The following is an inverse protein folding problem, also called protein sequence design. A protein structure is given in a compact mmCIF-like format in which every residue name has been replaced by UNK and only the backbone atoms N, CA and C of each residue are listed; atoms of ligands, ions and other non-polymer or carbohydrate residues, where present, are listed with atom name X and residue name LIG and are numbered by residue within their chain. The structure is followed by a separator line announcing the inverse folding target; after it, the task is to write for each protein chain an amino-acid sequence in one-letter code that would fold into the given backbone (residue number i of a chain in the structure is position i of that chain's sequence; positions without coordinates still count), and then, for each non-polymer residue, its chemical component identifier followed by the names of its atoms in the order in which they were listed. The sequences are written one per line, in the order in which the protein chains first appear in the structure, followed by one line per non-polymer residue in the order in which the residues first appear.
data_IF_961327310272
#
_entry.id   IF_961327310272
#
_cell.length_a   1.000
_cell.length_b   1.000
_cell.length_c   1.000
_cell.angle_alpha   90.00
_cell.angle_beta   90.00
_cell.angle_gamma   90.00
#
_symmetry.space_group_name_H-M   'P 1'
#
loop_
_entity.id
_entity.type
_entity.pdbx_description
1 polymer ?
#
# COMPACT_ATOMS: atom_id res chain seq x y z
N UNK A 1 26.33 -55.29 36.08
CA UNK A 1 27.57 -54.51 36.77
C UNK A 1 28.82 -55.16 36.47
N UNK A 2 29.35 -54.29 36.03
CA UNK A 2 30.72 -53.75 35.75
C UNK A 2 31.87 -52.78 36.16
N UNK A 3 32.87 -53.12 37.04
CA UNK A 3 34.04 -52.57 36.82
C UNK A 3 34.55 -51.11 37.08
N UNK A 4 34.46 -50.95 38.23
CA UNK A 4 35.57 -49.68 39.12
C UNK A 4 37.07 -50.03 38.21
N UNK A 5 37.11 -48.43 37.74
CA UNK A 5 39.02 -48.17 38.19
C UNK A 5 39.19 -46.58 37.61
N UNK A 6 39.73 -45.89 37.69
CA UNK A 6 40.56 -44.89 37.64
C UNK A 6 40.88 -43.73 36.93
N UNK A 7 40.41 -42.47 37.78
CA UNK A 7 40.66 -40.88 37.06
C UNK A 7 42.10 -40.99 36.82
N UNK A 8 42.34 -40.51 35.61
CA UNK A 8 44.19 -40.02 35.26
C UNK A 8 44.03 -38.70 35.16
N UNK A 9 44.31 -37.44 35.64
CA UNK A 9 44.84 -36.26 34.91
C UNK A 9 45.82 -36.03 34.20
N UNK A 10 45.53 -35.58 33.27
CA UNK A 10 46.48 -34.84 31.83
C UNK A 10 46.39 -33.58 31.82
N UNK A 11 47.21 -33.02 32.36
CA UNK A 11 48.33 -31.68 31.81
C UNK A 11 47.99 -31.78 30.70
N UNK A 12 47.30 -30.64 30.25
CA UNK A 12 47.94 -29.81 28.36
C UNK A 12 48.86 -28.64 28.68
N UNK A 13 49.97 -28.94 27.75
CA UNK A 13 50.84 -28.39 27.79
C UNK A 13 50.57 -27.20 26.86
N UNK A 14 50.72 -25.55 26.81
CA UNK A 14 50.69 -24.66 26.22
C UNK A 14 51.73 -24.76 24.85
N UNK A 15 51.55 -24.99 23.68
CA UNK A 15 52.69 -24.79 22.91
C UNK A 15 52.20 -23.50 21.77
N UNK A 16 53.15 -22.79 21.68
CA UNK A 16 53.26 -21.51 20.75
C UNK A 16 52.96 -22.37 19.59
N UNK A 17 52.34 -22.11 17.86
CA UNK A 17 53.27 -21.81 17.02
C UNK A 17 52.86 -20.92 15.77
N UNK A 18 53.28 -19.96 15.79
CA UNK A 18 52.60 -19.23 14.46
C UNK A 18 53.39 -19.37 13.47
N UNK A 19 52.39 -19.59 12.34
CA UNK A 19 52.54 -20.11 10.91
C UNK A 19 51.26 -19.03 10.22
N UNK A 20 52.33 -17.70 9.48
CA UNK A 20 51.82 -17.02 8.69
C UNK A 20 51.69 -17.83 7.36
N UNK A 21 51.07 -16.82 6.47
CA UNK A 21 50.65 -17.38 4.95
C UNK A 21 49.14 -17.97 4.64
N UNK A 22 48.59 -17.39 3.56
CA UNK A 22 48.03 -16.62 2.59
C UNK A 22 47.01 -16.36 2.23
N UNK A 23 46.68 -14.89 2.10
CA UNK A 23 44.69 -14.59 1.80
C UNK A 23 44.91 -14.88 0.63
N UNK A 24 44.21 -15.57 -0.19
CA UNK A 24 43.31 -15.14 -1.50
C UNK A 24 42.43 -14.91 -1.66
N UNK A 25 42.36 -13.46 -1.81
CA UNK A 25 41.65 -12.48 -2.72
C UNK A 25 40.27 -13.33 -3.07
N UNK A 26 39.36 -13.62 -3.08
CA UNK A 26 37.91 -13.50 -4.19
C UNK A 26 37.81 -12.36 -4.40
N UNK A 27 37.26 -12.06 -5.40
CA UNK A 27 36.39 -10.78 -6.01
C UNK A 27 35.27 -10.47 -5.20
N UNK A 28 34.91 -10.01 -4.15
CA UNK A 28 33.97 -9.41 -3.55
C UNK A 28 33.24 -8.58 -4.50
N UNK A 29 31.90 -8.85 -5.32
CA UNK A 29 31.08 -8.18 -6.36
C UNK A 29 30.81 -7.03 -5.68
N UNK A 30 30.86 -5.54 -5.99
CA UNK A 30 30.00 -4.47 -5.42
C UNK A 30 28.76 -4.56 -5.61
N UNK A 31 28.07 -4.39 -4.10
CA UNK A 31 26.93 -3.56 -4.54
C UNK A 31 26.64 -2.86 -5.54
N UNK A 32 25.78 -3.00 -6.33
CA UNK A 32 25.22 -3.01 -7.63
C UNK A 32 25.01 -1.10 -7.33
N UNK A 33 25.69 0.18 -7.83
CA UNK A 33 25.06 1.13 -8.05
C UNK A 33 23.50 1.34 -8.29
N UNK A 34 22.72 2.43 -7.92
CA UNK A 34 20.92 2.63 -7.92
C UNK A 34 21.25 2.58 -9.50
N UNK A 35 19.74 2.68 -9.57
CA UNK A 35 18.36 2.74 -10.29
C UNK A 35 17.95 4.18 -10.11
N UNK A 36 17.94 5.39 -11.05
CA UNK A 36 17.68 6.27 -10.50
C UNK A 36 16.20 6.63 -11.33
N UNK A 37 15.09 6.90 -10.61
CA UNK A 37 14.08 7.36 -10.66
C UNK A 37 13.35 8.17 -8.97
N UNK A 38 14.48 8.89 -9.42
CA UNK A 38 13.92 10.23 -8.11
C UNK A 38 13.60 11.18 -9.22
N UNK A 39 13.12 11.45 -10.33
CA UNK A 39 12.64 12.96 -11.27
C UNK A 39 11.99 13.48 -9.46
N UNK A 40 12.26 14.35 -9.65
CA UNK A 40 11.45 15.46 -8.41
C UNK A 40 10.19 16.19 -9.46
N UNK A 41 9.02 15.21 -8.88
CA UNK A 41 7.55 15.28 -9.69
C UNK A 41 6.97 16.89 -8.32
N UNK A 42 7.37 17.66 -8.56
CA UNK A 42 6.49 18.83 -7.40
C UNK A 42 4.97 18.26 -7.73
N UNK A 43 4.49 18.16 -6.34
CA UNK A 43 3.09 17.14 -6.34
C UNK A 43 2.26 18.66 -6.69
N UNK A 44 1.48 19.01 -7.73
CA UNK A 44 0.18 19.88 -7.94
C UNK A 44 -1.28 19.21 -7.47
N UNK A 45 -0.84 19.70 -5.67
CA UNK A 45 -2.13 19.24 -4.99
C UNK A 45 -3.80 19.97 -5.61
N UNK A 46 -3.48 20.76 -6.68
CA UNK A 46 -4.80 21.41 -6.75
C UNK A 46 -5.08 20.62 -8.37
N UNK A 47 -4.45 19.61 -8.62
CA UNK A 47 -5.17 18.74 -9.74
C UNK A 47 -6.18 17.87 -8.97
N UNK A 48 -6.15 17.12 -7.77
CA UNK A 48 -7.26 16.40 -7.13
C UNK A 48 -8.51 17.08 -6.86
N UNK A 49 -8.34 18.53 -6.34
CA UNK A 49 -9.57 19.49 -6.01
C UNK A 49 -10.60 19.75 -7.23
N UNK A 50 -9.53 19.56 -8.68
CA UNK A 50 -10.18 19.78 -9.84
C UNK A 50 -11.87 18.30 -10.05
N UNK A 51 -11.01 17.30 -9.34
CA UNK A 51 -11.51 16.04 -9.79
C UNK A 51 -13.35 15.65 -8.98
N UNK A 52 -13.26 16.69 -7.91
CA UNK A 52 -14.49 16.76 -6.46
C UNK A 52 -15.01 18.24 -6.54
N UNK A 53 -14.86 18.95 -7.69
CA UNK A 53 -15.71 20.38 -7.48
C UNK A 53 -16.80 19.82 -7.99
N UNK A 54 -18.01 20.23 -7.82
CA UNK A 54 -19.51 20.11 -8.04
C UNK A 54 -19.72 20.36 -8.79
N UNK A 55 -20.39 20.07 -9.74
CA UNK A 55 -21.12 21.18 -10.99
C UNK A 55 -22.13 21.74 -10.26
N UNK A 56 -21.84 23.11 -10.83
CA UNK A 56 -23.65 23.97 -9.89
C UNK A 56 -24.89 23.85 -10.06
N UNK A 57 -24.93 22.83 -10.34
CA UNK A 57 -26.69 22.22 -10.81
C UNK A 57 -27.15 21.23 -9.98
N UNK A 58 -26.25 20.37 -9.23
CA UNK A 58 -26.74 19.72 -8.52
C UNK A 58 -26.74 19.92 -6.56
N UNK A 59 -27.86 20.75 -6.35
CA UNK A 59 -28.44 20.79 -5.06
C UNK A 59 -29.86 20.32 -4.74
N UNK A 60 -29.95 19.40 -3.50
CA UNK A 60 -31.56 18.52 -3.29
C UNK A 60 -31.54 17.20 -3.64
N UNK A 61 -31.64 16.39 -2.62
CA UNK A 61 -32.79 15.79 -2.37
C UNK A 61 -31.64 14.92 -0.93
N UNK A 62 -32.34 15.18 0.25
CA UNK A 62 -31.84 14.50 1.31
C UNK A 62 -33.24 13.78 1.94
N UNK A 63 -33.18 12.34 2.17
CA UNK A 63 -33.99 11.60 3.40
C UNK A 63 -33.27 11.05 4.04
N UNK A 64 -33.87 11.29 5.30
CA UNK A 64 -33.51 10.54 6.53
C UNK A 64 -34.15 8.98 6.92
N UNK A 65 -33.20 8.42 7.26
CA UNK A 65 -34.01 6.94 8.22
C UNK A 65 -33.52 7.23 9.52
N UNK A 66 -33.48 6.74 10.75
CA UNK A 66 -33.85 6.37 11.96
C UNK A 66 -32.72 4.71 12.46
N UNK A 67 -31.59 4.84 13.37
CA UNK A 67 -31.35 3.99 13.99
C UNK A 67 -32.48 2.99 14.74
N UNK A 68 -32.25 1.52 15.52
CA UNK A 68 -30.86 0.93 16.17
C UNK A 68 -32.03 -0.56 16.23
N UNK A 69 -31.35 -1.22 16.88
CA UNK A 69 -30.28 -2.40 16.37
C UNK A 69 -29.66 -3.78 17.04
N UNK A 70 -29.01 -4.55 16.38
CA UNK A 70 -28.19 -5.57 16.66
C UNK A 70 -28.48 -6.62 16.65
N UNK A 71 -27.47 -7.86 17.27
CA UNK A 71 -27.17 -8.56 15.81
C UNK A 71 -26.99 -10.35 15.75
N UNK A 72 -27.03 -11.00 14.80
CA UNK A 72 -26.66 -12.39 14.92
C UNK A 72 -25.22 -12.84 13.80
N UNK A 73 -23.88 -12.87 14.16
CA UNK A 73 -22.99 -13.70 13.67
C UNK A 73 -23.09 -14.96 13.14
N UNK A 74 -22.82 -14.64 11.69
CA UNK A 74 -23.19 -15.57 10.63
C UNK A 74 -22.01 -15.74 10.00
N UNK A 75 -20.89 -16.70 10.59
CA UNK A 75 -19.72 -17.29 10.24
C UNK A 75 -19.70 -16.80 8.51
N UNK A 76 -18.94 -15.44 8.05
CA UNK A 76 -18.44 -15.43 6.76
C UNK A 76 -17.50 -16.70 6.10
N UNK A 77 -17.90 -17.10 5.44
CA UNK A 77 -17.08 -17.67 4.33
C UNK A 77 -16.34 -16.58 3.47
N UNK A 78 -14.92 -16.78 3.54
CA UNK A 78 -14.12 -15.43 2.52
C UNK A 78 -14.84 -15.56 1.30
N UNK A 79 -14.95 -14.54 0.77
CA UNK A 79 -15.44 -14.67 -0.52
C UNK A 79 -14.31 -14.63 -1.62
N UNK A 80 -14.50 -15.83 -1.80
CA UNK A 80 -13.76 -16.19 -3.41
C UNK A 80 -14.07 -14.96 -4.18
N UNK A 81 -12.41 -13.95 -4.39
CA UNK A 81 -12.90 -12.54 -5.48
C UNK A 81 -13.16 -13.59 -7.04
N UNK A 82 -14.67 -13.82 -7.36
CA UNK A 82 -14.82 -13.90 -8.70
C UNK A 82 -14.62 -12.78 -8.96
N UNK A 83 -13.70 -12.38 -10.09
CA UNK A 83 -13.80 -11.61 -11.11
C UNK A 83 -15.03 -10.85 -11.84
N UNK A 84 -15.58 -10.19 -11.33
CA UNK A 84 -17.12 -10.00 -11.91
C UNK A 84 -16.52 -9.38 -13.29
N UNK A 85 -17.31 -10.19 -14.29
CA UNK A 85 -17.09 -9.46 -15.81
C UNK A 85 -17.96 -8.48 -15.79
N UNK A 86 -17.22 -7.15 -16.70
CA UNK A 86 -17.91 -5.74 -16.49
C UNK A 86 -18.97 -6.45 -17.61
N UNK A 87 -20.30 -5.98 -17.53
CA UNK A 87 -21.36 -5.66 -17.81
C UNK A 87 -21.07 -5.02 -19.07
N UNK A 88 -21.84 -4.97 -20.25
CA UNK A 88 -21.65 -4.62 -21.84
C UNK A 88 -22.57 -3.30 -21.42
N UNK A 89 -22.94 -2.95 -20.50
CA UNK A 89 -23.42 -1.21 -20.57
C UNK A 89 -23.12 -0.96 -18.55
N UNK A 90 -21.76 -0.73 -18.09
CA UNK A 90 -21.45 -0.75 -16.37
C UNK A 90 -22.27 1.06 -16.53
N UNK A 91 -22.67 0.33 -14.75
CA UNK A 91 -23.53 0.95 -13.69
C UNK A 91 -22.41 2.34 -13.66
N UNK A 92 -22.37 2.92 -12.61
CA UNK A 92 -21.62 4.18 -12.25
C UNK A 92 -20.71 3.15 -11.20
N UNK A 93 -21.44 2.36 -10.00
CA UNK A 93 -20.51 1.83 -9.34
C UNK A 93 -19.62 1.03 -10.19
N UNK A 94 -20.06 -0.07 -11.57
CA UNK A 94 -19.45 -0.59 -11.76
C UNK A 94 -17.89 0.03 -12.09
N UNK A 95 -18.28 1.27 -12.78
CA UNK A 95 -17.07 2.14 -12.92
C UNK A 95 -16.06 1.73 -11.34
N UNK A 96 -16.69 2.65 -10.47
CA UNK A 96 -16.23 3.43 -9.53
C UNK A 96 -15.67 1.80 -8.85
N UNK A 97 -15.96 0.79 -8.78
CA UNK A 97 -15.06 -0.56 -8.45
C UNK A 97 -13.82 -1.03 -9.51
N UNK A 98 -14.34 -0.44 -10.86
CA UNK A 98 -12.98 -1.06 -11.76
C UNK A 98 -11.95 0.05 -11.66
N UNK A 99 -12.23 1.64 -11.19
CA UNK A 99 -11.44 2.52 -10.70
C UNK A 99 -10.67 1.73 -9.52
N UNK A 100 -10.94 1.24 -8.92
CA UNK A 100 -10.59 1.25 -7.09
C UNK A 100 -10.12 -0.31 -7.52
N UNK A 101 -10.15 -1.15 -8.40
CA UNK A 101 -9.29 -2.52 -8.66
C UNK A 101 -8.07 -1.80 -9.36
N UNK A 102 -7.51 -0.40 -9.69
CA UNK A 102 -6.68 -0.58 -10.62
C UNK A 102 -5.91 0.76 -10.13
N UNK A 103 -6.57 1.76 -8.84
CA UNK A 103 -6.34 2.87 -8.39
C UNK A 103 -5.20 3.64 -8.91
N UNK A 104 -4.11 2.32 -8.59
CA UNK A 104 -2.67 3.25 -8.63
C UNK A 104 -2.09 3.68 -10.31
N UNK A 105 -3.21 3.00 -11.06
CA UNK A 105 -3.22 3.49 -12.40
C UNK A 105 -3.87 4.63 -12.77
N UNK A 106 -5.08 5.00 -11.60
CA UNK A 106 -6.18 6.19 -12.24
C UNK A 106 -5.50 7.41 -11.81
N UNK A 107 -4.73 7.11 -10.26
CA UNK A 107 -4.76 8.03 -9.60
C UNK A 107 -3.13 8.56 -9.43
N UNK A 108 -2.63 9.70 -8.98
CA UNK A 108 -1.31 9.90 -8.67
C UNK A 108 -1.33 9.07 -7.19
N UNK A 109 0.33 9.03 -6.72
CA UNK A 109 0.96 8.10 -5.36
C UNK A 109 0.00 8.62 -4.49
N UNK A 110 -0.50 7.41 -3.80
CA UNK A 110 -1.09 7.68 -2.09
C UNK A 110 -0.72 6.42 -1.32
N UNK A 111 -0.30 7.23 -0.39
CA UNK A 111 0.21 8.23 0.29
C UNK A 111 1.09 9.35 -0.41
N UNK A 112 0.91 10.64 -0.51
CA UNK A 112 1.71 11.68 -0.82
C UNK A 112 2.99 10.93 -0.60
N UNK A 113 4.52 11.74 -0.86
CA UNK A 113 5.82 11.17 -0.09
C UNK A 113 6.42 12.24 0.19
N UNK A 114 5.75 13.06 0.16
CA UNK A 114 5.81 14.70 1.02
C UNK A 114 5.21 14.90 2.13
N UNK A 115 4.33 13.51 2.31
CA UNK A 115 3.34 13.61 3.97
C UNK A 115 4.08 13.65 5.32
N UNK A 116 4.06 14.47 6.35
CA UNK A 116 4.68 14.84 7.27
C UNK A 116 3.80 13.47 8.20
N UNK A 117 4.81 12.55 8.81
CA UNK A 117 4.25 11.28 9.59
C UNK A 117 4.49 11.77 11.05
N UNK A 118 5.82 12.73 11.00
CA UNK A 118 6.24 13.55 12.23
C UNK A 118 5.27 14.19 13.29
N UNK A 119 4.38 14.87 12.15
CA UNK A 119 3.44 16.13 12.47
C UNK A 119 2.25 15.10 12.87
N UNK A 120 2.27 13.85 12.01
CA UNK A 120 0.51 13.40 11.99
C UNK A 120 0.49 12.47 13.87
N UNK A 121 2.67 11.60 14.35
CA UNK A 121 2.44 11.42 14.81
C UNK A 121 2.42 11.98 16.05
N UNK A 122 3.53 13.34 16.29
CA UNK A 122 2.64 14.62 17.10
C UNK A 122 1.71 14.62 17.62
N UNK A 123 0.45 15.04 16.74
CA UNK A 123 -0.96 15.01 17.01
C UNK A 123 -1.18 14.41 17.79
N UNK A 124 -1.18 12.65 17.98
CA UNK A 124 -1.75 11.75 18.41
C UNK A 124 -1.13 11.62 20.30
N UNK A 125 -0.05 12.37 20.20
CA UNK A 125 0.66 12.28 21.61
C UNK A 125 1.92 10.85 21.37
N UNK A 126 2.46 10.62 20.09
CA UNK A 126 2.92 9.31 19.58
C UNK A 126 4.43 9.62 19.22
N UNK A 127 5.49 8.39 19.39
CA UNK A 127 7.00 8.68 18.39
C UNK A 127 7.17 7.29 18.16
N UNK A 128 7.87 7.87 16.98
CA UNK A 128 8.07 6.48 15.92
C UNK A 128 9.40 5.92 17.15
N UNK A 129 9.35 4.68 17.08
CA UNK A 129 10.57 3.80 17.79
C UNK A 129 11.25 2.73 16.54
N UNK A 130 12.40 2.61 16.67
CA UNK A 130 12.76 1.86 16.15
C UNK A 130 12.69 -0.26 16.28
N UNK A 131 12.13 -0.80 15.49
CA UNK A 131 11.83 -2.04 15.91
C UNK A 131 12.83 -3.29 16.83
N UNK A 132 14.17 -2.97 16.70
CA UNK A 132 15.04 -3.52 17.19
C UNK A 132 15.10 -3.21 18.78
N UNK A 133 14.91 -2.03 19.38
CA UNK A 133 14.77 -1.38 20.44
C UNK A 133 13.29 -1.13 21.33
N UNK A 134 11.95 -1.25 20.51
CA UNK A 134 10.84 -1.29 20.81
C UNK A 134 10.19 -2.01 22.25
N UNK A 135 11.14 -3.24 22.48
CA UNK A 135 10.74 -4.20 22.94
C UNK A 135 11.12 -3.27 24.61
N UNK A 136 12.56 -2.94 24.55
CA UNK A 136 13.21 -2.20 25.79
C UNK A 136 12.76 -1.23 26.36
N UNK A 137 12.30 -0.36 25.66
CA UNK A 137 11.70 1.17 25.34
C UNK A 137 10.61 1.53 26.60
N UNK A 138 10.82 2.37 26.66
CA UNK A 138 9.38 2.74 28.30
C UNK A 138 8.13 2.94 26.97
N UNK A 139 7.26 2.59 27.81
CA UNK A 139 5.67 2.78 26.48
C UNK A 139 5.62 4.10 26.60
N UNK A 140 6.04 5.52 27.15
CA UNK A 140 5.63 6.53 27.52
C UNK A 140 7.38 7.05 27.65
N UNK A 141 7.87 7.98 26.86
CA UNK A 141 8.94 8.80 27.07
C UNK A 141 9.06 10.20 28.47
N UNK A 142 9.75 10.69 28.35
CA UNK A 142 9.78 11.60 29.50
C UNK A 142 9.06 12.99 29.32
N UNK A 143 8.32 13.47 28.10
CA UNK A 143 7.49 13.86 27.11
C UNK A 143 6.51 13.84 27.14
N UNK A 144 5.91 12.66 27.92
CA UNK A 144 4.56 12.09 27.47
C UNK A 144 4.31 11.53 25.93
N UNK A 145 5.07 10.95 25.84
CA UNK A 145 5.11 10.21 23.90
C UNK A 145 4.72 9.08 24.14
N UNK A 146 3.68 8.63 23.96
CA UNK A 146 3.66 7.21 23.60
C UNK A 146 4.48 6.29 22.54
N UNK A 147 5.00 5.02 22.77
CA UNK A 147 6.18 4.11 21.70
C UNK A 147 4.93 3.95 20.64
N UNK A 148 5.26 4.09 19.42
CA UNK A 148 4.72 2.95 18.22
C UNK A 148 5.95 2.81 17.27
N UNK A 149 5.95 1.58 16.89
CA UNK A 149 6.82 1.38 15.78
C UNK A 149 5.73 1.44 13.96
N UNK A 150 6.67 1.37 13.08
CA UNK A 150 6.37 1.54 11.55
C UNK A 150 6.29 0.11 11.56
N UNK A 151 5.22 0.10 10.49
CA UNK A 151 5.12 -1.37 9.62
C UNK A 151 5.69 -1.68 8.94
N UNK A 152 6.46 -2.74 8.41
CA UNK A 152 8.13 -2.50 7.69
C UNK A 152 6.54 -3.06 6.26
N UNK A 153 7.26 -2.05 5.35
CA UNK A 153 6.67 -1.62 3.58
C UNK A 153 5.09 -1.32 4.08
N UNK A 154 4.73 -0.65 4.91
CA UNK A 154 3.29 0.04 5.05
C UNK A 154 3.47 1.53 5.56
N UNK A 155 4.37 2.28 5.45
CA UNK A 155 4.76 3.51 5.24
C UNK A 155 3.53 4.38 5.93
N UNK A 156 3.44 5.13 7.49
CA UNK A 156 2.84 6.16 7.44
C UNK A 156 1.45 4.82 8.52
N UNK A 157 1.64 3.70 8.75
CA UNK A 157 0.94 2.42 9.17
C UNK A 157 1.80 2.01 10.66
N UNK A 158 1.10 2.14 11.57
CA UNK A 158 1.88 1.78 13.02
C UNK A 158 1.43 1.23 13.80
N UNK A 159 2.22 0.12 14.83
CA UNK A 159 1.49 -0.61 15.68
C UNK A 159 2.12 -0.07 17.23
N UNK A 160 1.06 -0.20 18.13
CA UNK A 160 1.53 0.02 19.57
C UNK A 160 1.78 -1.16 20.22
N UNK A 161 2.40 -1.27 21.29
CA UNK A 161 2.59 -2.62 22.13
C UNK A 161 1.66 -3.10 22.70
N UNK A 162 0.39 -2.58 22.61
CA UNK A 162 -0.82 -3.73 22.99
C UNK A 162 -1.19 -4.25 21.59
N UNK A 163 -0.86 -3.98 20.37
CA UNK A 163 -0.93 -4.25 19.15
C UNK A 163 -1.59 -3.93 18.43
N UNK A 164 -2.30 -2.80 18.49
CA UNK A 164 -3.58 -2.39 17.79
C UNK A 164 -2.49 -1.30 16.92
N UNK A 165 -3.01 -1.33 15.84
CA UNK A 165 -2.88 -0.92 14.35
C UNK A 165 -3.37 0.14 13.99
N UNK A 166 -2.49 1.73 14.21
CA UNK A 166 -2.93 2.79 13.63
C UNK A 166 -2.39 2.95 12.21
N UNK A 167 -3.46 3.81 11.72
CA UNK A 167 -3.22 3.91 10.07
C UNK A 167 -3.00 5.49 9.63
N UNK A 168 -1.96 6.49 9.95
CA UNK A 168 -2.21 7.85 10.14
C UNK A 168 -1.80 8.19 8.72
N UNK A 169 -1.77 7.61 7.97
CA UNK A 169 -2.06 7.73 6.23
C UNK A 169 -3.06 8.80 5.90
N UNK A 170 -2.87 10.29 5.61
CA UNK A 170 -3.67 11.42 5.14
C UNK A 170 -5.31 10.36 4.51
N UNK A 171 -6.31 11.08 4.86
CA UNK A 171 -7.67 10.58 4.68
C UNK A 171 -7.61 11.21 3.21
N UNK A 172 -7.44 12.49 3.15
CA UNK A 172 -7.53 13.24 1.46
C UNK A 172 -6.87 12.23 0.48
N UNK A 173 -7.29 12.60 -0.55
CA UNK A 173 -6.72 11.68 -1.63
C UNK A 173 -7.08 10.21 -1.48
N UNK A 174 -7.13 9.64 -0.24
CA UNK A 174 -7.12 8.03 -0.19
C UNK A 174 -7.53 7.29 -1.36
N UNK A 175 -7.34 6.48 -1.87
CA UNK A 175 -8.29 5.59 -3.27
C UNK A 175 -9.22 4.47 -2.69
N UNK A 176 -10.39 4.93 -1.59
CA UNK A 176 -11.55 4.22 -1.37
C UNK A 176 -12.52 4.74 -1.93
N UNK A 177 -13.90 3.65 -1.79
CA UNK A 177 -15.05 3.89 -2.65
C UNK A 177 -15.53 5.32 -2.02
N UNK A 178 -15.61 5.66 -0.37
CA UNK A 178 -16.05 6.74 0.11
C UNK A 178 -15.35 7.80 -1.10
N UNK A 179 -14.16 7.99 -1.41
CA UNK A 179 -13.96 9.45 -2.08
C UNK A 179 -14.21 8.95 -3.28
N UNK A 180 -14.17 7.97 -3.87
CA UNK A 180 -14.36 7.78 -5.59
C UNK A 180 -15.39 8.21 -6.09
N UNK A 181 -17.18 7.94 -4.55
CA UNK A 181 -18.05 8.48 -4.98
C UNK A 181 -18.30 9.80 -4.69
N UNK A 182 -17.42 10.18 -4.58
CA UNK A 182 -17.57 11.68 -4.58
C UNK A 182 -17.36 12.38 -5.84
N UNK A 183 -16.47 11.22 -6.45
CA UNK A 183 -16.23 12.04 -8.09
C UNK A 183 -17.28 11.74 -8.84
N UNK A 184 -17.86 13.34 -9.93
CA UNK A 184 -18.80 13.16 -10.64
C UNK A 184 -18.98 12.22 -11.94
N UNK A 185 -19.92 11.61 -11.95
CA UNK A 185 -20.54 10.48 -12.92
C UNK A 185 -19.65 10.79 -14.04
N UNK A 186 -19.89 11.79 -14.87
CA UNK A 186 -19.48 12.03 -15.70
C UNK A 186 -17.73 11.57 -16.41
N UNK A 187 -16.76 12.08 -15.31
CA UNK A 187 -15.70 11.83 -15.06
C UNK A 187 -15.09 10.73 -14.90
N UNK A 188 -15.98 9.36 -13.95
CA UNK A 188 -15.94 7.86 -13.76
C UNK A 188 -15.00 7.83 -15.34
N UNK A 189 -15.75 7.24 -16.35
CA UNK A 189 -14.90 6.47 -17.85
C UNK A 189 -13.76 7.59 -17.84
N UNK A 190 -13.69 8.84 -17.77
CA UNK A 190 -12.08 9.29 -18.30
C UNK A 190 -11.23 8.80 -17.74
N UNK A 191 -11.59 9.07 -16.02
CA UNK A 191 -10.38 8.42 -15.44
C UNK A 191 -9.99 6.73 -15.31
N UNK A 192 -11.25 6.03 -15.37
CA UNK A 192 -10.94 4.38 -16.17
C UNK A 192 -10.27 4.18 -17.00
N UNK A 193 -10.36 5.03 -18.51
CA UNK A 193 -10.05 5.27 -19.74
C UNK A 193 -8.16 5.24 -19.26
N UNK A 194 -8.20 6.71 -18.93
CA UNK A 194 -6.54 6.82 -18.05
C UNK A 194 -5.70 5.79 -17.38
N UNK A 195 -6.30 5.06 -16.43
CA UNK A 195 -6.15 3.81 -15.73
C UNK A 195 -6.15 2.46 -16.37
N UNK A 196 -6.79 2.08 -17.67
CA UNK A 196 -6.32 1.11 -18.22
C UNK A 196 -5.31 0.97 -19.41
N UNK A 197 -5.36 2.14 -19.76
CA UNK A 197 -3.90 2.65 -20.90
C UNK A 197 -2.74 2.46 -20.28
N UNK A 198 -2.48 2.94 -18.88
CA UNK A 198 -1.68 2.76 -18.25
C UNK A 198 -1.20 1.51 -17.98
N UNK A 199 -2.34 0.89 -16.82
CA UNK A 199 -1.87 -0.81 -16.92
C UNK A 199 -2.05 -1.38 -18.40
N UNK A 200 -2.20 -1.03 -19.51
CA UNK A 200 -1.70 -1.93 -20.89
C UNK A 200 -0.59 -1.51 -20.95
N UNK A 201 0.01 -0.68 -21.35
CA UNK A 201 1.48 -0.20 -21.18
C UNK A 201 2.60 -0.59 -20.35
N UNK A 202 1.92 -0.87 -19.17
CA UNK A 202 2.43 -1.44 -18.18
C UNK A 202 3.01 -3.28 -18.42
N UNK A 203 1.44 -3.81 -18.72
CA UNK A 203 1.69 -4.68 -19.17
C UNK A 203 2.65 -5.35 -20.43
N UNK A 204 2.52 -4.96 -21.38
CA UNK A 204 3.23 -4.93 -22.30
C UNK A 204 4.51 -4.65 -22.27
N UNK A 205 5.08 -3.70 -21.09
CA UNK A 205 6.48 -3.66 -20.78
C UNK A 205 7.00 -5.14 -19.88
N UNK A 206 6.42 -5.37 -19.36
CA UNK A 206 6.65 -6.10 -17.82
C UNK A 206 6.14 -7.73 -18.34
N UNK A 207 4.97 -7.84 -18.86
CA UNK A 207 4.44 -9.35 -19.42
C UNK A 207 4.01 -9.46 -21.00
N UNK A 208 4.83 -9.01 -21.82
CA UNK A 208 4.11 -9.00 -23.20
C UNK A 208 3.46 -10.43 -23.91
N UNK A 209 3.49 -11.70 -23.66
CA UNK A 209 3.08 -12.51 -23.61
C UNK A 209 2.06 -12.76 -22.68
N UNK A 210 1.33 -11.92 -22.03
CA UNK A 210 0.11 -12.08 -21.37
C UNK A 210 -1.42 -11.21 -22.58
N UNK A 211 -1.46 -12.36 -23.71
CA UNK A 211 -2.24 -12.19 -24.60
C UNK A 211 -3.86 -11.95 -24.03
N UNK A 212 -4.05 -12.92 -23.19
CA UNK A 212 -5.46 -13.25 -22.58
C UNK A 212 -5.68 -12.10 -21.43
N UNK A 213 -5.10 -11.49 -20.79
CA UNK A 213 -5.13 -10.19 -20.38
C UNK A 213 -4.65 -8.98 -20.78
N UNK A 214 -3.97 -8.66 -22.09
CA UNK A 214 -3.98 -7.68 -23.08
C UNK A 214 -5.54 -7.38 -23.76
N UNK A 215 -5.80 -8.77 -24.30
CA UNK A 215 -7.08 -8.66 -25.18
C UNK A 215 -8.41 -8.54 -24.25
N UNK A 216 -8.37 -8.96 -23.35
CA UNK A 216 -9.42 -8.39 -22.11
C UNK A 216 -9.44 -6.93 -21.67
N UNK A 217 -8.41 -6.16 -21.73
CA UNK A 217 -8.20 -4.72 -20.90
C UNK A 217 -8.16 -3.57 -22.32
N UNK A 218 -7.90 -4.23 -23.57
CA UNK A 218 -8.42 -3.95 -24.59
C UNK A 218 -9.55 -3.53 -25.06
N UNK A 219 -10.15 -4.68 -24.88
CA UNK A 219 -12.04 -4.94 -24.71
C UNK A 219 -12.43 -3.96 -23.98
N UNK A 220 -11.95 -3.69 -22.57
CA UNK A 220 -12.78 -2.93 -21.77
C UNK A 220 -12.64 -1.80 -22.08
N UNK A 221 -11.47 -1.26 -22.53
CA UNK A 221 -10.73 -0.17 -23.30
C UNK A 221 -11.78 0.70 -24.04
N UNK A 222 -11.99 -0.23 -24.76
CA UNK A 222 -12.79 0.09 -26.30
C UNK A 222 -14.11 0.47 -25.82
N UNK A 223 -14.55 -0.05 -24.37
CA UNK A 223 -16.25 -0.27 -24.49
C UNK A 223 -16.77 1.23 -23.43
N UNK A 224 -15.57 1.28 -22.08
CA UNK A 224 -15.81 2.57 -21.81
C UNK A 224 -14.99 3.88 -22.53
N UNK A 225 -14.51 4.01 -23.63
CA UNK A 225 -14.48 4.80 -24.08
C UNK A 225 -15.81 5.25 -25.41
N UNK A 226 -15.99 4.05 -26.18
CA UNK A 226 -17.61 3.94 -26.63
C UNK A 226 -18.79 4.61 -25.61
N UNK A 227 -18.58 4.29 -24.49
CA UNK A 227 -19.63 4.91 -23.00
C UNK A 227 -19.36 6.61 -23.37
N UNK A 228 -18.12 7.25 -22.78
CA UNK A 228 -17.60 8.27 -22.66
C UNK A 228 -17.90 9.20 -23.78
N UNK A 229 -17.95 8.57 -25.35
CA UNK A 229 -17.92 9.39 -26.28
C UNK A 229 -19.65 9.81 -26.76
N UNK A 230 -20.63 8.88 -26.28
CA UNK A 230 -21.83 8.85 -26.03
C UNK A 230 -22.30 9.99 -25.10
N UNK A 231 -21.67 10.18 -24.16
CA UNK A 231 -21.99 11.07 -22.83
C UNK A 231 -21.58 12.47 -23.46
N UNK A 232 -20.73 12.75 -23.74
CA UNK A 232 -20.04 13.77 -24.46
C UNK A 232 -21.18 14.70 -25.22
N UNK A 233 -21.02 13.72 -26.76
CA UNK A 233 -22.37 14.15 -27.90
C UNK A 233 -23.88 14.34 -27.15
#
# INVERSE_FOLDING_TARGET
MSNDTGVQKKKHKYIDSEEEEQQQQQPVQQPQQQSPIAQTITVDYKKWKFLFEPDSSEQQEEKKVKKNPNPQITKQKQPEQRVKQIKSNPDTDDLRYEILCRWWYCFDQWPPSDFDYEEALSKYKLRKVDLSVFKRESEINDQGLRKVYEVNGYKGVFRTSAGDTLDLRPREGCPSYEQISKINSKNLPKILIKGLKAQLEDLIKHEPNNQQLKNHLERQLKQIQQQYQRQMD
#
